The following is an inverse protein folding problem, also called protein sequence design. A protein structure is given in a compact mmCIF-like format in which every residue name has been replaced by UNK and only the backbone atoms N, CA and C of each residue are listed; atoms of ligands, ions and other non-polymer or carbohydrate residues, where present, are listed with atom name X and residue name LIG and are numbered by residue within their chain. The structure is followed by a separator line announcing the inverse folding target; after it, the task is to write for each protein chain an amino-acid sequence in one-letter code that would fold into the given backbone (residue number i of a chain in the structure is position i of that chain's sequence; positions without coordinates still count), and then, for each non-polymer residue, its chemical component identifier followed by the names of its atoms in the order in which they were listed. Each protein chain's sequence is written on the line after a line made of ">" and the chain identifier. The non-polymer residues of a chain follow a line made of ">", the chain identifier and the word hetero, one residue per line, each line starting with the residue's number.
data_IF_539026540856
#
_entry.id   IF_539026540856
#
_cell.length_a   1.000
_cell.length_b   1.000
_cell.length_c   1.000
_cell.angle_alpha   90.00
_cell.angle_beta   90.00
_cell.angle_gamma   90.00
#
_symmetry.space_group_name_H-M   'P 1'
#
loop_
_entity.id
_entity.type
_entity.pdbx_description
1 polymer ?
#
# COMPACT_ATOMS: atom_id res chain seq x y z
N UNK A 1 -58.43 19.20 13.02
CA UNK A 1 -58.18 17.61 12.12
C UNK A 1 -57.15 18.22 10.33
N UNK A 2 -57.32 19.50 10.00
CA UNK A 2 -56.80 20.05 8.86
C UNK A 2 -55.96 20.84 9.03
N UNK A 3 -55.22 21.40 9.99
CA UNK A 3 -54.34 21.81 9.52
C UNK A 3 -53.13 21.62 9.81
N UNK A 4 -52.86 20.10 10.60
CA UNK A 4 -51.92 19.41 11.64
C UNK A 4 -51.26 18.68 10.04
N UNK A 5 -52.61 18.20 9.23
CA UNK A 5 -52.10 17.54 8.11
C UNK A 5 -51.33 18.18 7.00
N UNK A 6 -51.36 19.62 6.74
CA UNK A 6 -50.93 20.51 6.22
C UNK A 6 -49.22 20.85 6.61
N UNK A 7 -49.08 20.96 7.75
CA UNK A 7 -47.42 20.98 8.01
C UNK A 7 -46.72 19.90 8.06
N UNK A 8 -47.52 18.51 7.95
CA UNK A 8 -46.41 17.47 8.10
C UNK A 8 -46.26 17.03 6.23
N UNK A 9 -47.18 17.59 5.23
CA UNK A 9 -47.35 17.34 3.80
C UNK A 9 -46.03 18.81 3.59
N UNK A 10 -46.01 20.04 4.00
CA UNK A 10 -45.11 20.91 4.10
C UNK A 10 -43.76 20.21 4.50
N UNK A 11 -43.57 19.48 5.51
CA UNK A 11 -42.80 19.18 5.99
C UNK A 11 -41.75 17.55 5.22
N UNK A 12 -42.93 16.79 4.92
CA UNK A 12 -42.33 15.86 3.73
C UNK A 12 -42.01 16.52 2.50
N UNK A 13 -42.62 17.00 2.33
CA UNK A 13 -41.96 18.47 0.82
C UNK A 13 -40.51 18.93 0.69
N UNK A 14 -40.39 19.74 1.95
CA UNK A 14 -39.41 20.03 2.38
C UNK A 14 -38.03 18.61 2.49
N UNK A 15 -38.49 17.45 3.57
CA UNK A 15 -37.69 16.30 3.75
C UNK A 15 -37.04 16.15 2.39
N UNK A 16 -38.18 15.97 1.22
CA UNK A 16 -37.83 15.76 -0.26
C UNK A 16 -36.90 16.09 -1.26
N UNK A 17 -37.09 17.39 -0.63
CA UNK A 17 -36.53 18.88 -1.51
C UNK A 17 -34.99 18.88 -1.56
N UNK A 18 -34.60 18.40 0.51
CA UNK A 18 -33.43 18.40 1.03
C UNK A 18 -32.94 16.77 0.83
N UNK A 19 -33.71 15.75 0.97
CA UNK A 19 -33.13 14.61 0.46
C UNK A 19 -32.56 14.78 -1.12
N UNK A 20 -33.17 14.90 -2.01
CA UNK A 20 -33.11 15.16 -3.32
C UNK A 20 -31.53 16.14 -3.50
N UNK A 21 -31.19 16.92 -2.30
CA UNK A 21 -30.34 18.32 -2.98
C UNK A 21 -29.06 17.32 -2.11
N UNK A 22 -28.91 16.23 -0.62
CA UNK A 22 -28.04 16.16 -0.38
C UNK A 22 -27.23 14.52 -0.83
N UNK A 23 -28.64 13.75 -1.71
CA UNK A 23 -28.39 12.99 -2.87
C UNK A 23 -27.49 13.49 -3.84
N UNK A 24 -27.71 14.43 -4.40
CA UNK A 24 -26.68 15.29 -5.39
C UNK A 24 -25.22 15.73 -5.22
N UNK A 25 -25.22 16.71 -3.90
CA UNK A 25 -23.99 17.15 -3.38
C UNK A 25 -23.30 15.56 -2.71
N UNK A 26 -24.16 14.51 -2.37
CA UNK A 26 -23.51 13.49 -2.33
C UNK A 26 -22.52 12.86 -3.25
N UNK A 27 -23.26 12.57 -4.24
CA UNK A 27 -22.35 12.27 -5.64
C UNK A 27 -20.81 13.00 -5.71
N UNK A 28 -21.84 14.55 -5.98
CA UNK A 28 -20.42 15.17 -6.06
C UNK A 28 -19.00 15.43 -5.58
N UNK A 29 -19.51 15.34 -3.99
CA UNK A 29 -18.18 15.24 -2.95
C UNK A 29 -17.70 13.84 -2.97
N UNK A 30 -18.22 12.38 -3.44
CA UNK A 30 -17.88 11.38 -3.67
C UNK A 30 -16.67 11.64 -4.97
N UNK A 31 -16.96 11.91 -5.56
CA UNK A 31 -16.24 12.10 -7.17
C UNK A 31 -14.99 13.07 -6.84
N UNK A 32 -15.28 14.20 -5.39
CA UNK A 32 -14.32 15.28 -5.60
C UNK A 32 -13.30 14.58 -4.10
N UNK A 33 -14.20 13.56 -3.14
CA UNK A 33 -13.05 12.69 -2.61
C UNK A 33 -12.34 11.85 -2.88
N UNK A 34 -12.80 11.14 -4.25
CA UNK A 34 -11.90 10.28 -4.72
C UNK A 34 -10.43 11.17 -5.24
N UNK A 35 -11.15 12.24 -5.96
CA UNK A 35 -10.01 12.84 -6.72
C UNK A 35 -9.09 13.22 -5.64
N UNK A 36 -9.25 14.11 -4.71
CA UNK A 36 -7.91 14.42 -3.48
C UNK A 36 -7.30 12.83 -2.89
N UNK A 37 -8.42 12.18 -2.94
CA UNK A 37 -7.59 10.18 -2.69
C UNK A 37 -6.29 9.90 -3.56
N UNK A 38 -6.73 10.39 -4.33
CA UNK A 38 -5.60 9.99 -5.88
C UNK A 38 -4.45 11.13 -5.70
N UNK A 39 -4.97 12.34 -5.30
CA UNK A 39 -3.88 13.31 -5.33
C UNK A 39 -3.00 13.24 -3.95
N UNK A 40 -3.60 12.75 -3.11
CA UNK A 40 -2.88 12.49 -1.84
C UNK A 40 -1.83 11.51 -2.12
N UNK A 41 -2.79 10.54 -2.18
CA UNK A 41 -1.44 9.36 -2.58
C UNK A 41 -0.42 8.93 -3.31
N UNK A 42 -0.92 9.64 -4.84
CA UNK A 42 0.29 10.29 -5.30
C UNK A 42 1.54 11.07 -5.09
N UNK A 43 1.07 11.78 -3.61
CA UNK A 43 1.67 12.41 -3.01
C UNK A 43 2.49 11.55 -2.16
N UNK A 44 1.80 10.81 -1.92
CA UNK A 44 2.61 9.67 -0.70
C UNK A 44 3.66 8.93 -1.85
N UNK A 45 5.10 8.99 -1.65
CA UNK A 45 6.31 8.34 -1.87
C UNK A 45 5.72 6.54 -1.90
N UNK A 46 4.82 6.07 -2.79
CA UNK A 46 4.43 4.26 -3.07
C UNK A 46 4.84 3.67 -4.24
N UNK A 47 5.63 3.12 -4.38
CA UNK A 47 6.01 2.33 -5.05
C UNK A 47 4.38 1.75 -5.99
N UNK A 48 4.33 1.67 -7.57
CA UNK A 48 3.61 1.47 -8.21
C UNK A 48 3.82 0.30 -8.25
N UNK A 49 2.00 -0.84 -8.93
CA UNK A 49 1.85 -1.76 -8.76
C UNK A 49 2.72 -2.66 -9.78
N UNK A 50 2.78 -1.64 -10.81
CA UNK A 50 3.49 -2.42 -12.32
C UNK A 50 5.50 -2.51 -11.66
N UNK A 51 6.05 -1.21 -10.98
CA UNK A 51 7.01 -1.30 -10.23
C UNK A 51 7.49 -3.01 -9.10
N UNK A 52 6.52 -3.13 -8.25
CA UNK A 52 6.50 -3.91 -7.51
C UNK A 52 6.86 -5.22 -8.47
N UNK A 53 5.27 -5.58 -9.25
CA UNK A 53 5.65 -6.98 -9.99
C UNK A 53 7.05 -6.75 -10.72
N UNK A 54 7.46 -5.59 -11.45
CA UNK A 54 8.73 -6.16 -12.11
C UNK A 54 10.14 -6.16 -10.89
N UNK A 55 10.22 -5.73 -9.89
CA UNK A 55 11.06 -6.21 -8.96
C UNK A 55 10.73 -7.31 -8.34
N UNK A 56 9.66 -8.10 -8.07
CA UNK A 56 9.71 -9.01 -7.72
C UNK A 56 9.46 -10.03 -8.67
N UNK A 57 9.57 -10.01 -9.62
CA UNK A 57 10.17 -11.25 -11.03
C UNK A 57 11.76 -11.22 -11.37
N UNK A 58 12.09 -10.08 -11.19
CA UNK A 58 13.82 -9.98 -10.79
C UNK A 58 14.50 -10.47 -9.54
N UNK A 59 13.79 -10.42 -8.34
CA UNK A 59 13.78 -11.06 -7.21
C UNK A 59 14.04 -12.60 -7.07
N UNK A 60 12.68 -13.45 -8.22
CA UNK A 60 12.36 -14.58 -8.42
C UNK A 60 13.58 -14.82 -9.13
N UNK A 61 14.45 -14.54 -10.62
CA UNK A 61 14.92 -14.78 -11.02
C UNK A 61 16.32 -14.48 -10.69
N UNK A 62 16.95 -13.59 -9.79
CA UNK A 62 18.33 -13.79 -8.91
C UNK A 62 17.85 -14.89 -7.93
N UNK A 63 17.14 -15.26 -7.26
CA UNK A 63 17.16 -16.33 -6.53
C UNK A 63 17.52 -17.89 -7.07
N UNK A 64 17.01 -18.16 -8.10
CA UNK A 64 17.37 -18.93 -8.79
C UNK A 64 18.64 -18.97 -9.96
N UNK A 65 19.02 -17.79 -10.10
CA UNK A 65 20.31 -17.68 -10.58
C UNK A 65 21.58 -18.02 -9.71
N UNK A 66 21.01 -16.95 -8.22
CA UNK A 66 21.75 -17.75 -6.95
C UNK A 66 21.90 -19.11 -7.09
N UNK A 67 21.30 -19.87 -6.75
CA UNK A 67 20.98 -21.28 -6.31
C UNK A 67 21.94 -21.67 -7.08
N UNK A 68 21.79 -21.74 -8.43
CA UNK A 68 22.40 -22.61 -10.14
C UNK A 68 24.26 -21.89 -9.73
N UNK A 69 24.28 -20.79 -9.84
CA UNK A 69 26.09 -20.64 -9.49
C UNK A 69 26.41 -21.11 -8.09
N UNK A 70 25.79 -21.15 -7.11
CA UNK A 70 25.74 -21.97 -5.78
C UNK A 70 26.06 -23.50 -6.37
N UNK A 71 25.58 -24.29 -6.62
CA UNK A 71 25.68 -25.73 -7.64
C UNK A 71 27.11 -25.52 -8.07
N UNK A 72 27.36 -24.55 -9.12
CA UNK A 72 28.36 -24.26 -9.79
C UNK A 72 29.88 -24.25 -9.22
N UNK A 73 29.45 -23.08 -8.23
CA UNK A 73 30.31 -22.95 -6.73
C UNK A 73 30.76 -24.24 -6.36
N UNK A 74 29.83 -24.77 -5.61
CA UNK A 74 30.31 -26.03 -4.64
C UNK A 74 30.88 -27.02 -5.75
N UNK A 75 30.57 -27.32 -7.14
CA UNK A 75 31.27 -28.18 -8.13
C UNK A 75 32.59 -28.01 -8.03
N UNK A 76 32.72 -26.93 -8.39
CA UNK A 76 34.39 -26.52 -8.59
C UNK A 76 34.98 -26.47 -7.27
N UNK A 77 34.56 -26.58 -5.96
CA UNK A 77 35.06 -26.33 -4.68
C UNK A 77 35.26 -28.04 -4.18
N UNK A 78 34.65 -28.88 -5.07
CA UNK A 78 34.69 -30.36 -4.44
C UNK A 78 35.60 -30.63 -5.33
N UNK A 79 36.02 -30.29 -6.99
CA UNK A 79 37.18 -30.51 -7.76
C UNK A 79 38.63 -30.07 -7.36
N UNK A 80 38.42 -28.37 -7.26
CA UNK A 80 39.71 -28.20 -6.70
C UNK A 80 40.30 -28.59 -4.88
N UNK A 81 39.24 -29.62 -4.61
CA UNK A 81 39.66 -30.07 -3.14
C UNK A 81 40.16 -28.83 -1.65
N UNK A 82 38.92 -27.72 -2.09
CA UNK A 82 39.01 -26.22 -1.04
C UNK A 82 37.79 -26.42 -0.86
N UNK A 83 37.87 -26.73 0.53
CA UNK A 83 36.15 -26.83 1.61
C UNK A 83 36.14 -25.38 2.42
N UNK A 84 35.55 -24.74 1.53
CA UNK A 84 34.75 -23.47 1.96
C UNK A 84 33.13 -23.78 2.46
N UNK A 85 33.07 -23.64 3.81
CA UNK A 85 32.09 -23.55 4.95
C UNK A 85 30.95 -22.84 3.60
N UNK A 86 29.70 -23.25 3.85
CA UNK A 86 28.84 -22.64 3.07
C UNK A 86 28.36 -21.58 3.99
N UNK A 87 28.06 -20.25 3.46
CA UNK A 87 27.67 -18.88 4.12
C UNK A 87 26.54 -18.91 4.15
N UNK A 88 25.90 -19.41 5.37
CA UNK A 88 24.64 -19.26 6.14
C UNK A 88 23.84 -17.90 5.27
N UNK A 89 22.67 -18.11 4.70
CA UNK A 89 21.66 -17.05 4.57
C UNK A 89 21.75 -16.26 5.15
N UNK A 90 22.87 -15.13 5.15
CA UNK A 90 22.01 -13.86 6.04
C UNK A 90 20.94 -13.24 5.91
N UNK A 91 20.11 -13.88 6.87
CA UNK A 91 18.75 -13.17 7.18
C UNK A 91 19.01 -11.82 7.44
N UNK A 92 18.11 -10.97 6.96
CA UNK A 92 18.13 -9.22 7.02
C UNK A 92 18.28 -8.82 7.93
N UNK A 93 19.38 -8.72 8.91
CA UNK A 93 19.12 -7.30 9.93
C UNK A 93 18.23 -6.52 10.11
N UNK A 94 17.47 -6.42 10.79
CA UNK A 94 16.51 -5.59 10.93
C UNK A 94 17.24 -4.27 11.39
N UNK A 95 17.18 -2.98 10.58
CA UNK A 95 18.00 -2.12 10.89
C UNK A 95 17.07 -1.49 12.79
N UNK A 96 18.24 -0.92 13.30
CA UNK A 96 17.39 -0.58 14.30
C UNK A 96 16.72 0.86 14.01
N UNK A 97 15.97 0.91 15.06
CA UNK A 97 15.00 2.49 15.05
C UNK A 97 16.13 3.46 15.71
N UNK A 98 16.28 4.80 15.03
CA UNK A 98 16.62 5.73 15.56
C UNK A 98 16.25 5.96 16.99
N UNK A 99 17.19 6.40 17.74
CA UNK A 99 16.54 6.52 19.40
C UNK A 99 15.98 8.20 19.19
N UNK A 100 14.94 8.35 19.71
CA UNK A 100 14.60 9.54 19.82
C UNK A 100 15.56 10.19 20.62
N UNK A 101 16.26 12.00 20.57
CA UNK A 101 16.86 12.37 21.54
C UNK A 101 16.02 12.98 22.74
N UNK A 102 16.19 12.43 24.13
CA UNK A 102 15.58 12.92 25.40
C UNK A 102 16.25 13.98 25.26
N UNK A 103 15.30 15.60 25.45
CA UNK A 103 15.22 16.83 25.91
C UNK A 103 15.60 16.65 27.04
N UNK A 104 16.83 17.30 26.83
CA UNK A 104 17.55 18.14 28.05
C UNK A 104 17.85 19.83 28.28
N UNK A 105 17.25 20.25 28.90
CA UNK A 105 17.26 21.59 30.10
C UNK A 105 16.47 22.53 29.04
#
# INVERSE_FOLDING_TARGET
>A
MQSEKRIFDDLAKVLNGVAGTVAGMGREAEASMRERAREWAGGLDLVTREEFDAVKALAANAREEAEALGKRVAALEAALGTKTAPVAKAAPKAKPAPKKPAAKK
#
